data_IF_120684693954
#
_entry.id   IF_120684693954
#
_cell.length_a   1.000
_cell.length_b   1.000
_cell.length_c   1.000
_cell.angle_alpha   90.00
_cell.angle_beta   90.00
_cell.angle_gamma   90.00
#
_symmetry.space_group_name_H-M   'P 1'
#
loop_
_entity.id
_entity.type
_entity.pdbx_description
1 polymer ?
#
# COMPACT_ATOMS: atom_id res chain seq x y z
N UNK A 1 -8.62 -38.03 -24.71
CA UNK A 1 -7.76 -36.51 -25.59
C UNK A 1 -8.63 -35.85 -25.54
N UNK A 2 -9.77 -35.82 -25.72
CA UNK A 2 -10.99 -34.56 -26.02
C UNK A 2 -11.26 -34.03 -24.87
N UNK A 3 -11.30 -35.01 -24.02
CA UNK A 3 -11.78 -34.63 -22.64
C UNK A 3 -10.98 -33.98 -21.78
N UNK A 4 -9.32 -34.10 -21.68
CA UNK A 4 -8.15 -33.59 -21.10
C UNK A 4 -8.35 -32.02 -21.68
N UNK A 5 -8.38 -31.97 -23.09
CA UNK A 5 -8.52 -30.25 -24.15
C UNK A 5 -9.74 -29.52 -23.35
N UNK A 6 -10.62 -29.95 -22.97
CA UNK A 6 -11.81 -29.45 -22.55
C UNK A 6 -11.92 -29.15 -21.21
N UNK A 7 -11.20 -29.91 -20.02
CA UNK A 7 -10.55 -29.72 -19.04
C UNK A 7 -9.67 -28.58 -18.80
N UNK A 8 -8.83 -28.74 -19.41
CA UNK A 8 -7.60 -27.58 -19.45
C UNK A 8 -7.92 -26.32 -19.92
N UNK A 9 -8.92 -26.53 -21.17
CA UNK A 9 -9.74 -24.95 -21.18
C UNK A 9 -10.94 -24.07 -20.26
N UNK A 10 -11.36 -25.00 -19.29
CA UNK A 10 -12.16 -24.35 -17.94
C UNK A 10 -11.04 -24.43 -17.19
N UNK A 11 -9.89 -24.65 -16.84
CA UNK A 11 -9.07 -23.96 -16.01
C UNK A 11 -8.94 -22.44 -16.59
N UNK A 12 -8.56 -22.03 -17.39
CA UNK A 12 -8.05 -20.76 -17.81
C UNK A 12 -9.58 -19.95 -17.69
N UNK A 13 -10.73 -20.07 -17.24
CA UNK A 13 -11.80 -19.35 -17.06
C UNK A 13 -12.22 -19.13 -15.75
N UNK A 14 -11.18 -19.43 -15.07
CA UNK A 14 -10.72 -18.88 -13.63
C UNK A 14 -10.89 -17.26 -13.56
N UNK A 15 -11.27 -16.40 -13.25
CA UNK A 15 -11.24 -15.10 -13.28
C UNK A 15 -10.92 -14.82 -12.20
N UNK A 16 -10.01 -13.92 -11.90
CA UNK A 16 -9.14 -14.08 -10.27
C UNK A 16 -10.80 -12.54 -9.81
N UNK A 17 -11.19 -13.08 -8.86
CA UNK A 17 -12.35 -12.03 -8.08
C UNK A 17 -11.48 -12.12 -6.36
N UNK A 18 -11.31 -10.70 -6.98
CA UNK A 18 -10.55 -10.04 -5.78
C UNK A 18 -11.21 -9.14 -4.58
N UNK A 19 -12.06 -10.09 -3.65
CA UNK A 19 -12.68 -8.81 -2.87
C UNK A 19 -12.44 -8.00 -2.25
N UNK A 20 -12.79 -6.82 -2.07
CA UNK A 20 -12.11 -5.84 -1.17
C UNK A 20 -12.95 -5.68 0.47
N UNK A 21 -12.69 -5.92 1.34
CA UNK A 21 -13.79 -5.99 2.59
C UNK A 21 -14.94 -4.85 2.61
N UNK A 22 -15.91 -5.08 3.55
CA UNK A 22 -17.01 -3.94 3.66
C UNK A 22 -16.35 -2.65 4.00
N UNK A 23 -15.84 -2.53 5.00
CA UNK A 23 -15.36 -1.34 6.19
C UNK A 23 -14.27 -0.62 4.52
N UNK A 24 -14.30 -0.91 3.45
CA UNK A 24 -13.38 -0.29 2.56
C UNK A 24 -13.82 0.62 1.83
N UNK A 25 -15.43 0.59 1.87
CA UNK A 25 -16.22 1.38 1.09
C UNK A 25 -16.51 3.18 1.51
N UNK A 26 -16.09 2.74 2.89
CA UNK A 26 -16.07 3.85 4.37
C UNK A 26 -14.72 4.96 3.50
N UNK A 27 -13.67 4.45 2.56
CA UNK A 27 -12.72 4.96 2.13
C UNK A 27 -12.53 5.19 0.40
N UNK A 28 -14.07 5.23 0.10
CA UNK A 28 -14.13 5.23 -1.39
C UNK A 28 -13.57 6.62 -2.02
N UNK A 29 -13.67 7.59 -1.24
CA UNK A 29 -13.19 9.27 -1.26
C UNK A 29 -12.21 9.69 -1.64
N UNK A 30 -10.93 8.74 -0.97
CA UNK A 30 -9.82 8.72 -0.57
C UNK A 30 -8.80 8.66 -1.63
N UNK A 31 -7.36 8.85 -2.04
CA UNK A 31 -6.58 8.55 -2.56
C UNK A 31 -6.93 6.77 -2.77
N UNK A 32 -6.40 6.35 -3.94
CA UNK A 32 -6.15 5.07 -4.22
C UNK A 32 -4.51 4.44 -3.72
N UNK A 33 -3.86 5.26 -3.23
CA UNK A 33 -2.71 5.10 -2.24
C UNK A 33 -2.58 4.29 -1.24
N UNK A 34 -3.94 5.18 -0.56
CA UNK A 34 -4.58 4.61 0.50
C UNK A 34 -4.96 3.21 0.95
N UNK A 35 -6.01 2.88 -0.21
CA UNK A 35 -6.99 1.68 -0.28
C UNK A 35 -6.16 0.47 -0.20
N UNK A 36 -5.02 0.01 1.01
CA UNK A 36 -4.54 -0.91 0.58
C UNK A 36 -4.64 -1.62 2.12
N UNK A 37 -4.10 -2.99 2.47
CA UNK A 37 -4.44 -4.01 3.49
C UNK A 37 -3.82 -3.42 4.63
N UNK A 38 -3.01 -2.36 4.07
CA UNK A 38 -1.75 -1.73 5.04
C UNK A 38 -2.07 -0.37 5.62
N UNK A 39 -3.65 0.30 5.04
CA UNK A 39 -4.20 0.95 5.94
C UNK A 39 -4.85 0.48 7.15
N UNK A 40 -4.98 -0.52 7.48
CA UNK A 40 -5.57 -1.01 8.59
C UNK A 40 -4.70 -2.21 9.75
N UNK A 41 -3.77 -2.93 8.75
CA UNK A 41 -2.76 -3.93 9.21
C UNK A 41 -1.30 -3.61 8.75
N UNK A 42 -1.06 -4.55 9.44
CA UNK A 42 1.16 -4.15 9.08
C UNK A 42 1.37 -4.70 8.22
N UNK A 43 1.05 -6.03 7.42
CA UNK A 43 1.00 -6.25 6.53
C UNK A 43 0.56 -6.57 5.31
N UNK A 44 0.47 -6.14 3.90
CA UNK A 44 -0.39 -5.98 2.53
C UNK A 44 -1.04 -7.95 2.46
N UNK A 45 -0.82 -8.49 3.12
CA UNK A 45 -1.53 -9.63 3.07
C UNK A 45 -3.02 -9.90 3.71
N UNK A 46 -2.94 -8.36 4.97
CA UNK A 46 -4.33 -8.23 5.71
C UNK A 46 -3.85 -9.55 6.64
N UNK A 47 -3.09 -10.22 6.55
CA UNK A 47 -2.73 -10.97 8.44
C UNK A 47 -1.37 -9.84 8.89
N UNK A 48 -1.08 -10.44 10.14
CA UNK A 48 -0.43 -9.76 10.95
C UNK A 48 -0.52 -8.63 12.02
N UNK A 49 -2.15 -8.05 12.21
CA UNK A 49 -2.97 -7.76 12.93
C UNK A 49 -2.90 -6.17 12.70
N UNK A 50 -3.38 -5.84 13.87
CA UNK A 50 -3.82 -4.27 13.47
C UNK A 50 -2.93 -3.22 14.04
N UNK A 51 -2.65 -2.57 12.74
CA UNK A 51 -1.57 -1.41 12.69
C UNK A 51 -2.34 -0.11 14.03
N UNK A 52 -1.60 0.98 14.00
CA UNK A 52 -2.10 1.79 15.04
C UNK A 52 -3.07 2.67 14.86
N UNK A 53 -3.62 2.92 13.71
CA UNK A 53 -4.72 3.39 12.71
C UNK A 53 -6.01 2.21 12.71
N UNK A 54 -5.96 1.13 12.27
CA UNK A 54 -6.17 -0.27 12.38
C UNK A 54 -7.19 -0.41 13.73
N UNK A 55 -6.40 -0.09 14.98
CA UNK A 55 -6.81 -0.56 16.34
C UNK A 55 -8.03 0.81 16.67
N UNK A 56 -7.14 1.83 16.56
CA UNK A 56 -8.27 3.40 16.66
C UNK A 56 -9.85 3.19 15.73
N UNK A 57 -9.76 2.68 14.60
CA UNK A 57 -10.78 2.64 13.97
C UNK A 57 -11.67 1.13 14.08
N UNK A 58 -11.17 0.31 14.37
CA UNK A 58 -11.56 -1.31 15.07
C UNK A 58 -12.58 -0.41 16.48
N UNK A 59 -12.14 0.18 17.08
CA UNK A 59 -12.51 0.89 18.25
C UNK A 59 -14.02 1.75 18.12
N UNK A 60 -13.31 2.57 17.17
CA UNK A 60 -14.43 4.06 17.01
C UNK A 60 -15.81 3.36 16.37
N UNK A 61 -15.11 2.01 14.99
CA UNK A 61 -16.22 1.15 14.33
C UNK A 61 -16.45 2.36 12.94
N UNK A 62 -16.09 3.59 12.90
CA UNK A 62 -16.59 4.38 11.66
C UNK A 62 -15.28 5.39 11.69
N UNK A 63 -15.74 5.94 10.34
CA UNK A 63 -14.97 7.65 9.92
C UNK A 63 -15.41 8.59 10.86
N UNK A 64 -15.31 8.73 12.48
CA UNK A 64 -15.62 9.92 12.74
C UNK A 64 -15.03 10.98 12.79
N UNK A 65 -15.63 12.15 13.33
CA UNK A 65 -14.51 13.43 13.90
C UNK A 65 -13.47 13.05 13.90
N UNK A 66 -14.28 12.30 15.43
CA UNK A 66 -12.93 11.69 16.63
C UNK A 66 -12.14 10.70 16.10
N UNK A 67 -12.05 10.26 15.55
CA UNK A 67 -11.25 9.64 14.50
C UNK A 67 -10.14 10.27 13.68
N UNK A 68 -10.61 10.94 12.94
CA UNK A 68 -10.42 11.90 11.69
C UNK A 68 -9.56 12.77 12.65
N UNK A 69 -9.39 13.23 13.74
CA UNK A 69 -8.96 14.20 14.29
C UNK A 69 -7.42 13.63 15.44
N UNK A 70 -7.23 12.34 15.62
CA UNK A 70 -5.97 11.77 15.99
C UNK A 70 -5.06 11.54 14.99
N UNK A 71 -4.19 11.53 15.91
CA UNK A 71 -2.63 11.24 15.32
C UNK A 71 -2.09 10.07 15.81
N UNK A 72 -2.84 8.75 14.90
CA UNK A 72 -2.87 7.11 15.22
C UNK A 72 -1.56 6.37 15.35
N UNK A 73 -0.24 7.14 14.54
CA UNK A 73 0.84 6.55 14.68
C UNK A 73 2.12 7.47 15.21
N UNK A 74 1.20 8.91 15.54
CA UNK A 74 2.68 9.56 16.39
C UNK A 74 3.39 10.55 15.98
N UNK A 75 3.13 10.44 14.46
CA UNK A 75 3.87 11.01 13.84
C UNK A 75 4.18 12.98 13.65
N UNK A 76 2.75 13.65 14.07
CA UNK A 76 2.57 14.56 14.39
C UNK A 76 1.32 15.39 13.26
N UNK A 77 1.03 13.71 12.50
CA UNK A 77 -0.20 14.34 11.54
C UNK A 77 -1.09 13.68 11.99
N UNK A 78 -2.05 14.54 11.73
CA UNK A 78 -4.16 13.98 11.80
C UNK A 78 -4.04 13.15 10.62
N UNK A 79 -5.01 11.77 11.06
CA UNK A 79 -5.75 10.87 10.12
C UNK A 79 -6.11 11.20 9.11
N UNK A 80 -6.67 12.47 8.91
CA UNK A 80 -7.43 13.05 8.19
C UNK A 80 -6.28 13.74 7.24
N UNK A 81 -5.05 14.28 7.32
CA UNK A 81 -4.31 15.35 7.16
C UNK A 81 -3.81 13.93 6.31
N UNK A 82 -3.47 13.09 6.77
CA UNK A 82 -2.79 11.74 5.92
C UNK A 82 -3.45 11.31 4.62
N UNK A 83 -4.78 11.06 5.04
CA UNK A 83 -5.37 10.09 4.26
C UNK A 83 -5.86 11.53 2.87
N UNK A 84 -6.03 12.68 3.07
CA UNK A 84 -5.98 13.87 1.85
C UNK A 84 -4.54 13.96 1.51
N UNK A 85 -3.34 13.74 2.12
CA UNK A 85 -2.31 13.53 1.99
C UNK A 85 -2.23 12.05 0.79
N UNK A 86 -2.48 11.52 0.99
CA UNK A 86 -2.31 9.61 0.08
C UNK A 86 -1.50 9.40 1.29
N UNK A 87 -1.06 9.34 2.39
CA UNK A 87 -0.15 8.54 3.11
C UNK A 87 -1.08 8.05 4.08
N UNK A 88 -0.28 7.46 5.01
CA UNK A 88 -0.88 5.77 5.91
C UNK A 88 -1.19 6.02 7.60
N UNK A 89 -2.29 6.61 8.32
CA UNK A 89 -2.29 6.74 9.23
C UNK A 89 -1.80 6.31 10.65
N UNK A 90 -1.34 4.82 9.95
CA UNK A 90 -0.85 3.70 10.80
C UNK A 90 0.84 3.29 10.47
N UNK A 91 1.34 4.19 10.05
CA UNK A 91 2.89 3.74 9.09
C UNK A 91 3.46 5.55 9.50
N UNK A 92 4.48 5.51 10.79
CA UNK A 92 5.34 6.94 10.88
C UNK A 92 6.41 7.19 9.83
N UNK A 93 6.42 6.36 9.20
CA UNK A 93 7.32 6.43 8.21
C UNK A 93 6.39 7.14 6.44
N UNK A 94 4.92 7.33 6.66
CA UNK A 94 4.04 6.98 6.07
C UNK A 94 3.61 8.88 6.15
N UNK A 95 4.46 10.08 6.23
CA UNK A 95 3.86 11.70 6.11
C UNK A 95 3.86 12.48 4.86
N UNK A 96 3.02 13.11 4.86
CA UNK A 96 2.63 14.65 4.17
C UNK A 96 3.92 15.35 4.32
N UNK A 97 4.66 15.45 2.69
CA UNK A 97 5.75 15.68 2.34
C UNK A 97 7.71 15.01 2.84
N UNK A 98 7.08 13.66 2.88
CA UNK A 98 8.07 13.04 2.22
C UNK A 98 8.29 12.91 1.42
N UNK A 99 9.99 13.28 0.68
CA UNK A 99 10.65 12.67 -0.10
C UNK A 99 10.90 11.34 -0.41
N UNK A 100 10.25 10.53 -1.63
CA UNK A 100 11.15 9.09 -1.57
C UNK A 100 12.39 9.59 -1.87
N UNK A 101 13.19 8.85 -1.30
CA UNK A 101 14.98 9.09 -1.61
C UNK A 101 15.16 8.99 -3.23
N UNK A 102 15.13 10.15 -3.54
CA UNK A 102 15.66 10.13 -5.11
C UNK A 102 16.63 8.84 -5.07
N UNK A 103 16.61 8.15 -6.08
CA UNK A 103 17.52 7.25 -6.91
C UNK A 103 19.09 8.29 -7.32
N UNK A 104 19.43 8.82 -6.91
CA UNK A 104 20.41 9.52 -7.14
C UNK A 104 21.58 8.30 -7.87
N UNK A 105 20.92 7.74 -9.24
CA UNK A 105 21.81 6.87 -9.71
C UNK A 105 23.26 7.92 -10.29
N UNK A 106 24.21 7.59 -9.51
CA UNK A 106 25.61 7.86 -9.30
C UNK A 106 26.05 7.83 -10.82
N UNK A 107 26.27 9.10 -11.14
CA UNK A 107 26.66 8.90 -13.11
C UNK A 107 27.74 8.09 -12.85
N UNK A 108 28.96 7.69 -11.82
CA UNK A 108 29.89 7.22 -11.10
C UNK A 108 29.75 5.70 -11.84
N UNK A 109 28.27 4.83 -11.48
CA UNK A 109 28.03 3.31 -11.83
C UNK A 109 27.56 3.46 -12.87
N UNK A 110 27.58 4.05 -13.52
CA UNK A 110 27.29 4.38 -15.21
C UNK A 110 28.43 4.33 -15.89
N UNK A 111 29.45 5.05 -15.52
CA UNK A 111 30.53 5.18 -16.03
C UNK A 111 31.80 4.02 -15.81
N UNK A 112 31.15 3.30 -14.50
CA UNK A 112 32.19 2.14 -14.28
C UNK A 112 31.76 1.36 -15.06
N UNK A 113 30.66 1.11 -14.99
CA UNK A 113 29.53 -0.11 -16.04
C UNK A 113 30.64 0.41 -17.64
N UNK A 114 30.31 1.12 -18.00
CA UNK A 114 30.68 1.36 -19.62
C UNK A 114 32.19 1.14 -19.51
N UNK A 115 33.41 2.01 -18.08
CA UNK A 115 34.08 1.75 -18.62
C UNK A 115 35.11 -0.05 -18.77
N UNK A 116 34.65 -0.44 -17.92
CA UNK A 116 34.45 -2.37 -17.93
C UNK A 116 34.49 -2.81 -18.96
N UNK A 117 32.67 -2.35 -19.87
CA UNK A 117 32.61 -2.88 -20.89
C UNK A 117 33.21 -3.07 -21.96
N UNK A 118 33.88 -1.91 -21.86
CA UNK A 118 35.07 -0.96 -22.99
C UNK A 118 36.42 -2.14 -22.82
N UNK A 119 37.04 -2.61 -22.01
CA UNK A 119 37.94 -3.10 -21.21
C UNK A 119 37.77 -4.25 -21.87
N UNK A 120 36.49 -5.00 -21.91
CA UNK A 120 36.26 -6.35 -22.03
C UNK A 120 36.55 -6.62 -23.99
N UNK A 121 35.77 -5.66 -24.74
CA UNK A 121 36.67 -5.48 -26.50
C UNK A 121 37.59 -5.05 -26.56
#
# INVERSE_FOLDING_TARGET
MKKIVIMALILLLIANASARPEYMKDFKNFSDKVKKCTLCHVQSSGYGGLNPFGRDYAKIGSLTPELMQLDSDGDRFSNIEELLNGTMPGDKDSYPGKKAPGYTTSLLLAIIILYLVKRKS
#
